data_IF_075732606734
#
_entry.id   IF_075732606734
#
_cell.length_a   1.000
_cell.length_b   1.000
_cell.length_c   1.000
_cell.angle_alpha   90.00
_cell.angle_beta   90.00
_cell.angle_gamma   90.00
#
_symmetry.space_group_name_H-M   'P 1'
#
loop_
_entity.id
_entity.type
_entity.pdbx_description
1 polymer ?
#
# COMPACT_ATOMS: atom_id res chain seq x y z
N UNK A 1 -8.83 -8.92 9.88
CA UNK A 1 -9.43 -8.70 8.57
C UNK A 1 -10.64 -7.76 8.66
N UNK A 2 -11.37 -7.84 9.78
CA UNK A 2 -12.65 -7.20 10.07
C UNK A 2 -12.49 -5.69 10.31
N UNK A 3 -11.88 -5.01 9.35
CA UNK A 3 -11.60 -3.60 9.36
C UNK A 3 -11.43 -3.18 7.90
N UNK A 4 -10.50 -3.83 7.20
CA UNK A 4 -10.11 -3.58 5.82
C UNK A 4 -11.32 -3.43 4.90
N UNK A 5 -12.30 -4.34 5.08
CA UNK A 5 -13.58 -4.38 4.38
C UNK A 5 -14.14 -2.98 4.11
N UNK A 6 -14.05 -2.46 2.88
CA UNK A 6 -14.82 -1.28 2.48
C UNK A 6 -14.03 -0.35 1.55
N UNK A 7 -14.44 0.92 1.53
CA UNK A 7 -13.82 1.97 0.73
C UNK A 7 -13.23 3.02 1.65
N UNK A 8 -11.95 3.32 1.45
CA UNK A 8 -11.19 4.26 2.25
C UNK A 8 -10.84 5.50 1.43
N UNK A 9 -10.58 6.60 2.14
CA UNK A 9 -10.16 7.89 1.62
C UNK A 9 -8.79 8.20 2.25
N UNK A 10 -7.80 8.59 1.44
CA UNK A 10 -6.51 9.02 1.96
C UNK A 10 -6.73 10.27 2.81
N UNK A 11 -6.07 10.36 3.96
CA UNK A 11 -6.15 11.53 4.81
C UNK A 11 -4.77 12.16 4.99
N UNK A 12 -3.85 11.53 5.73
CA UNK A 12 -2.53 12.07 6.01
C UNK A 12 -1.47 11.23 5.29
N UNK A 13 -0.45 11.88 4.72
CA UNK A 13 0.75 11.22 4.24
C UNK A 13 1.84 12.26 4.04
N UNK A 14 3.10 11.82 3.99
CA UNK A 14 4.30 12.64 3.77
C UNK A 14 5.39 11.71 3.20
N UNK A 15 6.52 12.29 2.76
CA UNK A 15 7.76 11.60 2.45
C UNK A 15 7.65 10.62 1.27
N UNK A 16 6.58 10.67 0.48
CA UNK A 16 6.48 9.85 -0.72
C UNK A 16 7.60 10.21 -1.70
N UNK A 17 7.85 11.50 -1.78
CA UNK A 17 8.79 12.16 -2.66
C UNK A 17 10.17 11.52 -2.51
N UNK A 18 10.82 11.76 -1.37
CA UNK A 18 12.05 11.13 -0.92
C UNK A 18 12.09 9.64 -1.27
N UNK A 19 11.10 8.90 -0.80
CA UNK A 19 11.02 7.46 -0.95
C UNK A 19 11.09 7.04 -2.42
N UNK A 20 10.41 7.77 -3.30
CA UNK A 20 10.42 7.48 -4.73
C UNK A 20 11.71 8.00 -5.37
N UNK A 21 12.23 9.12 -4.88
CA UNK A 21 13.52 9.73 -5.24
C UNK A 21 14.69 8.89 -4.69
N UNK A 22 14.62 7.58 -4.88
CA UNK A 22 15.54 6.58 -4.35
C UNK A 22 15.05 5.21 -4.82
N UNK A 23 13.81 4.84 -4.47
CA UNK A 23 13.22 3.58 -4.91
C UNK A 23 13.02 3.54 -6.43
N UNK A 24 12.84 4.69 -7.08
CA UNK A 24 12.58 4.74 -8.52
C UNK A 24 11.17 4.26 -8.81
N UNK A 25 10.21 4.74 -8.00
CA UNK A 25 8.77 4.56 -8.21
C UNK A 25 8.20 5.96 -8.50
N UNK A 26 8.92 6.71 -9.34
CA UNK A 26 8.53 8.03 -9.78
C UNK A 26 9.76 8.86 -10.10
N UNK A 27 10.48 9.29 -9.05
CA UNK A 27 11.63 10.21 -9.16
C UNK A 27 11.25 11.51 -9.90
N UNK A 28 9.95 11.83 -9.95
CA UNK A 28 9.34 12.85 -10.78
C UNK A 28 7.82 12.69 -10.66
N UNK A 29 7.27 11.59 -11.19
CA UNK A 29 5.84 11.33 -11.23
C UNK A 29 5.21 11.46 -9.84
N UNK A 30 5.88 10.89 -8.83
CA UNK A 30 5.35 10.92 -7.48
C UNK A 30 5.27 12.33 -6.91
N UNK A 31 5.89 13.34 -7.54
CA UNK A 31 5.70 14.74 -7.11
C UNK A 31 4.24 15.17 -7.23
N UNK A 32 3.44 14.49 -8.08
CA UNK A 32 1.98 14.62 -8.09
C UNK A 32 1.33 13.34 -7.53
N UNK A 33 1.90 12.17 -7.87
CA UNK A 33 1.39 10.89 -7.40
C UNK A 33 1.46 10.71 -5.89
N UNK A 34 2.20 11.57 -5.18
CA UNK A 34 2.21 11.68 -3.73
C UNK A 34 0.81 11.98 -3.22
N UNK A 35 0.12 12.94 -3.84
CA UNK A 35 -1.17 13.45 -3.43
C UNK A 35 -2.29 12.68 -4.14
N UNK A 36 -2.13 12.42 -5.43
CA UNK A 36 -3.20 11.93 -6.29
C UNK A 36 -3.52 10.45 -6.03
N UNK A 37 -4.05 10.13 -4.85
CA UNK A 37 -4.59 8.82 -4.50
C UNK A 37 -5.73 8.99 -3.47
N UNK A 38 -6.79 9.75 -3.81
CA UNK A 38 -7.80 10.19 -2.86
C UNK A 38 -8.59 9.02 -2.30
N UNK A 39 -9.02 8.06 -3.14
CA UNK A 39 -9.79 6.90 -2.70
C UNK A 39 -8.90 5.65 -2.76
N UNK A 40 -9.25 4.63 -1.98
CA UNK A 40 -8.77 3.27 -2.18
C UNK A 40 -9.87 2.31 -1.74
N UNK A 41 -10.40 1.52 -2.66
CA UNK A 41 -11.33 0.45 -2.35
C UNK A 41 -10.51 -0.75 -1.86
N UNK A 42 -10.97 -1.42 -0.80
CA UNK A 42 -10.39 -2.62 -0.23
C UNK A 42 -11.52 -3.64 -0.06
N UNK A 43 -11.75 -4.46 -1.08
CA UNK A 43 -12.78 -5.48 -1.06
C UNK A 43 -12.15 -6.77 -0.52
N UNK A 44 -12.47 -7.13 0.72
CA UNK A 44 -12.12 -8.45 1.23
C UNK A 44 -12.90 -9.51 0.45
N UNK A 45 -12.25 -10.63 0.16
CA UNK A 45 -12.82 -11.78 -0.52
C UNK A 45 -12.58 -13.01 0.37
N UNK A 46 -13.26 -14.13 0.10
CA UNK A 46 -13.34 -15.33 0.94
C UNK A 46 -12.17 -15.54 1.90
N UNK A 47 -10.98 -15.80 1.33
CA UNK A 47 -9.73 -16.06 2.03
C UNK A 47 -8.67 -15.00 1.65
N UNK A 48 -9.12 -13.89 1.06
CA UNK A 48 -8.36 -13.06 0.13
C UNK A 48 -8.77 -11.59 0.30
N UNK A 49 -8.18 -10.68 -0.46
CA UNK A 49 -8.63 -9.30 -0.54
C UNK A 49 -8.12 -8.71 -1.85
N UNK A 50 -8.85 -7.76 -2.42
CA UNK A 50 -8.47 -7.06 -3.64
C UNK A 50 -8.47 -5.55 -3.36
N UNK A 51 -7.34 -4.90 -3.69
CA UNK A 51 -7.19 -3.46 -3.56
C UNK A 51 -7.52 -2.82 -4.89
N UNK A 52 -8.24 -1.70 -4.86
CA UNK A 52 -8.57 -0.88 -6.02
C UNK A 52 -8.17 0.56 -5.73
N UNK A 53 -7.00 0.96 -6.25
CA UNK A 53 -6.52 2.33 -6.24
C UNK A 53 -7.33 3.13 -7.24
N UNK A 54 -8.49 3.60 -6.78
CA UNK A 54 -9.33 4.52 -7.53
C UNK A 54 -8.82 5.95 -7.29
N UNK A 55 -8.30 6.57 -8.34
CA UNK A 55 -7.86 7.95 -8.35
C UNK A 55 -8.29 8.59 -9.67
N UNK A 56 -7.83 9.82 -9.93
CA UNK A 56 -8.08 10.52 -11.17
C UNK A 56 -7.04 10.04 -12.18
N UNK A 57 -5.84 10.61 -12.11
CA UNK A 57 -4.73 10.24 -12.96
C UNK A 57 -4.01 9.01 -12.39
N UNK A 58 -4.04 7.91 -13.15
CA UNK A 58 -3.46 6.62 -12.81
C UNK A 58 -4.42 5.86 -11.89
N UNK A 59 -4.69 4.59 -12.18
CA UNK A 59 -5.44 3.68 -11.31
C UNK A 59 -4.67 2.36 -11.35
N UNK A 60 -4.82 1.53 -10.32
CA UNK A 60 -4.21 0.21 -10.24
C UNK A 60 -5.13 -0.66 -9.39
N UNK A 61 -5.12 -1.98 -9.60
CA UNK A 61 -5.82 -2.92 -8.72
C UNK A 61 -5.20 -4.30 -8.84
N UNK A 62 -5.13 -5.04 -7.72
CA UNK A 62 -4.54 -6.37 -7.65
C UNK A 62 -5.19 -7.14 -6.49
N UNK A 63 -5.40 -8.43 -6.69
CA UNK A 63 -5.89 -9.40 -5.72
C UNK A 63 -4.72 -10.01 -4.97
N UNK A 64 -4.82 -10.17 -3.65
CA UNK A 64 -3.79 -10.77 -2.81
C UNK A 64 -4.43 -11.68 -1.76
N UNK A 65 -3.73 -12.78 -1.46
CA UNK A 65 -4.15 -13.82 -0.54
C UNK A 65 -3.28 -13.71 0.71
N UNK A 66 -3.85 -13.22 1.82
CA UNK A 66 -3.20 -13.27 3.13
C UNK A 66 -2.73 -14.70 3.44
N UNK A 67 -1.41 -14.91 3.36
CA UNK A 67 -0.69 -16.14 3.62
C UNK A 67 -0.09 -16.78 2.36
N UNK A 68 0.29 -15.96 1.37
CA UNK A 68 0.89 -16.41 0.12
C UNK A 68 1.88 -15.34 -0.35
N UNK A 69 2.82 -15.71 -1.23
CA UNK A 69 3.60 -14.77 -2.02
C UNK A 69 3.25 -14.86 -3.51
N UNK A 70 3.12 -13.70 -4.16
CA UNK A 70 2.71 -13.58 -5.56
C UNK A 70 3.61 -12.56 -6.26
N UNK A 71 4.06 -12.90 -7.48
CA UNK A 71 4.93 -12.08 -8.32
C UNK A 71 4.05 -11.25 -9.26
N UNK A 72 4.07 -9.92 -9.12
CA UNK A 72 3.10 -9.06 -9.79
C UNK A 72 3.66 -7.65 -9.94
N UNK A 73 3.12 -6.88 -10.89
CA UNK A 73 3.60 -5.56 -11.27
C UNK A 73 2.52 -4.48 -11.13
N UNK A 74 2.54 -3.72 -10.02
CA UNK A 74 1.80 -2.46 -9.99
C UNK A 74 2.67 -1.39 -10.63
N UNK A 75 2.04 -0.47 -11.38
CA UNK A 75 2.72 0.60 -12.08
C UNK A 75 3.71 1.33 -11.17
N UNK A 76 3.29 1.55 -9.92
CA UNK A 76 4.07 2.22 -8.89
C UNK A 76 4.67 1.23 -7.90
N UNK A 77 5.20 0.11 -8.41
CA UNK A 77 6.26 -0.67 -7.76
C UNK A 77 7.22 -1.24 -8.81
N UNK A 78 6.67 -1.64 -9.96
CA UNK A 78 7.27 -2.50 -11.00
C UNK A 78 7.00 -3.95 -10.59
N UNK A 79 7.57 -4.94 -11.28
CA UNK A 79 7.36 -6.33 -10.92
C UNK A 79 8.11 -6.67 -9.64
N UNK A 80 7.38 -7.16 -8.63
CA UNK A 80 7.87 -7.44 -7.29
C UNK A 80 7.15 -8.67 -6.76
N UNK A 81 7.81 -9.48 -5.92
CA UNK A 81 7.16 -10.62 -5.28
C UNK A 81 6.65 -10.22 -3.90
N UNK A 82 5.34 -9.98 -3.84
CA UNK A 82 4.62 -9.56 -2.65
C UNK A 82 4.27 -10.78 -1.82
N UNK A 83 4.82 -10.88 -0.59
CA UNK A 83 4.35 -11.83 0.41
C UNK A 83 3.47 -11.08 1.39
N UNK A 84 2.24 -11.56 1.58
CA UNK A 84 1.27 -10.94 2.48
C UNK A 84 0.88 -11.94 3.56
N UNK A 85 0.77 -11.48 4.81
CA UNK A 85 0.09 -12.22 5.87
C UNK A 85 -0.40 -11.24 6.92
N UNK A 86 -0.99 -11.76 8.00
CA UNK A 86 -1.68 -11.00 9.03
C UNK A 86 -1.19 -11.49 10.39
N UNK A 87 -0.35 -10.70 11.08
CA UNK A 87 0.18 -11.05 12.40
C UNK A 87 -0.60 -10.29 13.48
N UNK A 88 -1.25 -11.01 14.41
CA UNK A 88 -2.06 -10.42 15.46
C UNK A 88 -3.27 -9.67 14.89
N UNK A 89 -3.06 -8.43 14.44
CA UNK A 89 -4.05 -7.59 13.76
C UNK A 89 -3.40 -6.70 12.70
N UNK A 90 -2.17 -7.02 12.29
CA UNK A 90 -1.34 -6.23 11.39
C UNK A 90 -1.18 -6.99 10.09
N UNK A 91 -1.68 -6.42 8.99
CA UNK A 91 -1.53 -6.97 7.66
C UNK A 91 -0.14 -6.60 7.16
N UNK A 92 0.82 -7.53 7.27
CA UNK A 92 2.18 -7.34 6.82
C UNK A 92 2.26 -7.74 5.34
N UNK A 93 2.40 -6.75 4.46
CA UNK A 93 2.79 -6.95 3.07
C UNK A 93 4.29 -6.67 2.98
N UNK A 94 5.12 -7.71 2.96
CA UNK A 94 6.53 -7.58 2.62
C UNK A 94 6.62 -7.78 1.11
N UNK A 95 7.50 -7.02 0.46
CA UNK A 95 7.50 -6.87 -0.98
C UNK A 95 8.94 -7.02 -1.47
N UNK A 96 9.23 -8.22 -1.96
CA UNK A 96 10.56 -8.75 -2.18
C UNK A 96 10.82 -8.80 -3.69
N UNK A 97 11.77 -8.03 -4.20
CA UNK A 97 12.12 -8.08 -5.61
C UNK A 97 13.47 -8.76 -5.83
N UNK A 98 14.57 -8.14 -5.38
CA UNK A 98 15.91 -8.66 -5.66
C UNK A 98 16.98 -7.90 -4.87
N UNK A 99 17.41 -6.72 -5.35
CA UNK A 99 18.51 -6.00 -4.75
C UNK A 99 18.14 -5.52 -3.34
N UNK A 100 16.85 -5.22 -3.15
CA UNK A 100 16.28 -4.94 -1.86
C UNK A 100 14.87 -5.54 -1.83
N UNK A 101 14.16 -5.22 -0.75
CA UNK A 101 12.74 -5.42 -0.57
C UNK A 101 12.17 -4.11 -0.04
N UNK A 102 10.86 -4.08 0.21
CA UNK A 102 10.22 -3.05 1.02
C UNK A 102 9.10 -3.71 1.82
N UNK A 103 8.43 -2.92 2.66
CA UNK A 103 7.38 -3.35 3.55
C UNK A 103 6.26 -2.31 3.52
N UNK A 104 5.01 -2.79 3.46
CA UNK A 104 3.79 -2.01 3.38
C UNK A 104 2.87 -2.57 4.46
N UNK A 105 3.16 -2.30 5.74
CA UNK A 105 2.43 -2.92 6.83
C UNK A 105 1.20 -2.07 7.18
N UNK A 106 0.02 -2.69 7.16
CA UNK A 106 -1.29 -2.04 7.29
C UNK A 106 -1.97 -2.46 8.59
N UNK A 107 -2.62 -1.51 9.28
CA UNK A 107 -3.39 -1.77 10.49
C UNK A 107 -4.41 -0.65 10.63
N UNK A 108 -5.62 -0.92 11.13
CA UNK A 108 -6.51 0.13 11.63
C UNK A 108 -6.60 -0.03 13.14
N UNK A 109 -6.20 1.02 13.85
CA UNK A 109 -6.64 1.29 15.20
C UNK A 109 -7.29 2.66 15.14
N UNK A 110 -8.01 3.06 16.19
CA UNK A 110 -8.85 4.24 16.16
C UNK A 110 -9.78 4.12 14.92
N UNK A 111 -9.77 5.11 14.02
CA UNK A 111 -10.62 5.15 12.84
C UNK A 111 -9.80 5.34 11.56
N UNK A 112 -8.47 5.15 11.62
CA UNK A 112 -7.60 5.31 10.46
C UNK A 112 -6.83 4.01 10.23
N UNK A 113 -6.90 3.49 9.00
CA UNK A 113 -6.00 2.46 8.51
C UNK A 113 -4.66 3.15 8.27
N UNK A 114 -3.71 2.95 9.17
CA UNK A 114 -2.35 3.40 9.02
C UNK A 114 -1.58 2.34 8.23
N UNK A 115 -0.92 2.76 7.15
CA UNK A 115 -0.05 1.96 6.31
C UNK A 115 1.35 2.54 6.47
N UNK A 116 2.25 1.80 7.12
CA UNK A 116 3.66 2.15 7.22
C UNK A 116 4.37 1.55 6.00
N UNK A 117 4.90 2.42 5.14
CA UNK A 117 5.65 2.06 3.94
C UNK A 117 7.13 2.28 4.26
N UNK A 118 7.92 1.21 4.38
CA UNK A 118 9.31 1.25 4.83
C UNK A 118 10.20 0.43 3.90
N UNK A 119 11.32 1.01 3.44
CA UNK A 119 12.28 0.44 2.50
C UNK A 119 13.67 0.47 3.13
N UNK A 120 14.63 -0.22 2.49
CA UNK A 120 16.05 -0.07 2.78
C UNK A 120 16.47 1.38 2.53
N UNK A 121 16.25 2.22 3.54
CA UNK A 121 16.30 3.67 3.51
C UNK A 121 14.94 4.23 3.06
N UNK A 122 14.52 5.31 3.71
CA UNK A 122 13.26 6.02 3.50
C UNK A 122 12.07 5.30 4.15
N UNK A 123 11.12 6.11 4.65
CA UNK A 123 9.88 5.69 5.28
C UNK A 123 8.76 6.59 4.74
N UNK A 124 7.51 6.14 4.72
CA UNK A 124 6.34 6.99 4.60
C UNK A 124 5.25 6.45 5.49
N UNK A 125 4.56 7.34 6.19
CA UNK A 125 3.27 7.08 6.78
C UNK A 125 2.24 7.36 5.68
N UNK A 126 1.33 6.43 5.41
CA UNK A 126 0.24 6.60 4.48
C UNK A 126 -1.02 6.25 5.26
N UNK A 127 -1.92 7.21 5.51
CA UNK A 127 -3.09 6.95 6.33
C UNK A 127 -4.36 7.04 5.49
N UNK A 128 -5.26 6.09 5.72
CA UNK A 128 -6.53 5.94 5.05
C UNK A 128 -7.65 5.95 6.10
N UNK A 129 -8.80 6.51 5.75
CA UNK A 129 -9.93 6.81 6.61
C UNK A 129 -11.17 6.23 5.93
N UNK A 130 -11.95 5.38 6.60
CA UNK A 130 -13.03 4.67 5.92
C UNK A 130 -14.10 5.66 5.46
N UNK A 131 -14.32 5.78 4.15
CA UNK A 131 -15.35 6.65 3.59
C UNK A 131 -16.66 5.88 3.41
N UNK A 132 -16.61 4.57 3.14
CA UNK A 132 -17.81 3.74 3.08
C UNK A 132 -17.50 2.28 3.40
#
# INVERSE_FOLDING_TARGET
VDAFVGTWKLVDSKNFDDYMKSLGVGFATRQVGNMTKPTTIIEVNGDTVIIKTQSTFKNTEISFKLGVEFDETTADDRKVKSIVTLDGGKLVHVQKWNGQETSLVREMVDGKLILTLTHGTAVCTRTYEKQA
#
